data_IF_972361388283
#
_entry.id   IF_972361388283
#
_cell.length_a   1.000
_cell.length_b   1.000
_cell.length_c   1.000
_cell.angle_alpha   90.00
_cell.angle_beta   90.00
_cell.angle_gamma   90.00
#
_symmetry.space_group_name_H-M   'P 1'
#
loop_
_entity.id
_entity.type
_entity.pdbx_description
1 polymer ?
#
# COMPACT_ATOMS: atom_id res chain seq x y z
N UNK A 1 -28.39 -1.06 -7.01
CA UNK A 1 -27.96 -1.54 -5.67
C UNK A 1 -26.30 -0.49 -5.49
N UNK A 2 -26.22 0.35 -4.44
CA UNK A 2 -25.14 0.50 -4.72
C UNK A 2 -23.87 -0.38 -4.34
N UNK A 3 -22.53 0.02 -5.51
CA UNK A 3 -21.68 -1.22 -5.47
C UNK A 3 -20.67 -0.17 -4.44
N UNK A 4 -19.78 -0.22 -3.54
CA UNK A 4 -18.24 -0.55 -2.48
C UNK A 4 -17.66 0.10 -3.67
N UNK A 5 -16.61 1.03 -3.36
CA UNK A 5 -15.44 1.38 -4.43
C UNK A 5 -14.15 1.04 -3.80
N UNK A 6 -13.75 0.51 -5.02
CA UNK A 6 -12.28 -0.07 -4.24
C UNK A 6 -10.93 0.63 -4.86
N UNK A 7 -10.31 1.58 -4.45
CA UNK A 7 -9.09 1.58 -4.78
C UNK A 7 -8.09 0.95 -4.76
N UNK A 8 -7.17 0.28 -5.48
CA UNK A 8 -6.19 -0.44 -5.94
C UNK A 8 -4.97 0.35 -5.79
N UNK A 9 -4.51 0.68 -4.43
CA UNK A 9 -2.74 1.23 -4.71
C UNK A 9 -2.12 0.38 -4.87
N UNK A 10 -1.10 0.94 -6.29
CA UNK A 10 -0.06 -0.24 -6.56
C UNK A 10 1.04 0.91 -7.08
N UNK A 11 2.59 0.50 -7.76
CA UNK A 11 3.68 0.87 -7.89
C UNK A 11 4.47 1.22 -6.30
N UNK A 12 4.33 2.63 -6.05
CA UNK A 12 5.74 2.62 -4.68
C UNK A 12 6.66 3.14 -4.98
N UNK A 13 7.28 2.97 -4.22
CA UNK A 13 9.43 4.38 -4.31
C UNK A 13 10.48 3.35 -4.34
N UNK A 14 10.27 1.83 -4.59
CA UNK A 14 10.95 0.99 -4.33
C UNK A 14 11.24 0.39 -5.54
N UNK A 15 12.38 -0.26 -5.39
CA UNK A 15 12.74 -1.10 -6.84
C UNK A 15 11.68 -2.31 -6.98
N UNK A 16 10.77 -2.28 -6.29
CA UNK A 16 9.60 -3.92 -6.49
C UNK A 16 8.82 -3.03 -7.10
N UNK A 17 8.69 -1.61 -7.66
CA UNK A 17 7.14 -0.96 -8.32
C UNK A 17 6.98 -1.81 -9.23
N UNK A 18 8.02 -2.82 -10.26
CA UNK A 18 7.38 -3.31 -11.75
C UNK A 18 6.39 -4.23 -11.06
N UNK A 19 6.81 -5.03 -9.75
CA UNK A 19 6.70 -5.90 -9.31
C UNK A 19 4.73 -5.74 -8.57
N UNK A 20 5.39 -4.12 -7.82
CA UNK A 20 3.62 -3.72 -7.70
C UNK A 20 2.76 -3.38 -8.22
N UNK A 21 3.03 -3.36 -9.41
CA UNK A 21 2.06 -2.69 -10.95
C UNK A 21 1.62 -3.89 -11.32
N UNK A 22 2.03 -5.34 -11.14
CA UNK A 22 1.86 -6.68 -12.31
C UNK A 22 1.05 -7.44 -10.97
N UNK A 23 0.85 -7.05 -9.01
CA UNK A 23 0.27 -7.25 -8.10
C UNK A 23 -0.88 -6.71 -8.52
N UNK A 24 -1.06 -5.27 -8.69
CA UNK A 24 -2.08 -4.35 -8.70
C UNK A 24 -2.80 -4.97 -9.88
N UNK A 25 -2.51 -4.92 -11.16
CA UNK A 25 -3.61 -5.94 -12.09
C UNK A 25 -3.92 -7.20 -12.07
N UNK A 26 -3.26 -7.85 -11.25
CA UNK A 26 -4.04 -9.35 -10.82
C UNK A 26 -5.34 -9.05 -9.93
N UNK A 27 -5.05 -8.30 -8.69
CA UNK A 27 -6.33 -7.51 -8.08
C UNK A 27 -6.99 -7.39 -9.20
N UNK A 28 -6.67 -5.90 -9.87
CA UNK A 28 -7.72 -5.52 -10.71
C UNK A 28 -9.06 -6.90 -11.04
N UNK A 29 -8.34 -7.61 -11.95
CA UNK A 29 -8.94 -8.34 -13.01
C UNK A 29 -9.38 -9.51 -12.56
N UNK A 30 -9.08 -9.91 -10.90
CA UNK A 30 -9.69 -10.96 -10.06
C UNK A 30 -10.93 -10.01 -9.45
N UNK A 31 -10.94 -8.84 -9.01
CA UNK A 31 -12.26 -8.34 -8.33
C UNK A 31 -13.54 -8.67 -9.12
N UNK A 32 -14.62 -9.50 -8.58
CA UNK A 32 -15.90 -9.31 -8.87
C UNK A 32 -16.44 -7.64 -9.19
N UNK A 33 -16.55 -7.13 -10.53
CA UNK A 33 -17.25 -5.90 -10.83
C UNK A 33 -18.52 -5.71 -11.28
N UNK A 34 -19.44 -7.12 -10.69
CA UNK A 34 -20.51 -6.99 -10.15
C UNK A 34 -21.20 -6.97 -9.30
N UNK A 35 -19.92 -6.76 -7.79
CA UNK A 35 -20.33 -6.56 -6.68
C UNK A 35 -19.17 -5.13 -6.36
N UNK A 36 -18.21 -4.29 -6.92
CA UNK A 36 -17.19 -3.76 -6.95
C UNK A 36 -17.16 -3.16 -7.93
N UNK A 37 -17.04 -1.44 -7.63
CA UNK A 37 -16.47 -0.44 -8.08
C UNK A 37 -15.22 -0.22 -8.34
N UNK A 38 -14.18 -0.57 -9.06
CA UNK A 38 -12.87 -0.77 -8.88
C UNK A 38 -12.04 0.36 -9.36
N UNK A 39 -11.08 0.77 -9.20
CA UNK A 39 -9.69 1.89 -9.85
C UNK A 39 -8.72 1.98 -9.66
N UNK A 40 -7.90 1.42 -10.60
CA UNK A 40 -6.15 1.92 -10.01
C UNK A 40 -5.89 2.99 -9.61
N UNK A 41 -4.91 2.86 -8.71
CA UNK A 41 -4.23 4.26 -8.02
C UNK A 41 -2.79 3.85 -8.40
N UNK A 42 -1.91 4.83 -8.94
CA UNK A 42 -0.62 4.92 -9.17
C UNK A 42 0.12 5.84 -8.23
N UNK A 43 0.61 4.75 -7.13
CA UNK A 43 0.95 5.65 -5.54
C UNK A 43 2.67 6.26 -6.35
N UNK A 44 3.20 7.20 -6.75
CA UNK A 44 4.28 7.46 -7.19
C UNK A 44 5.25 8.62 -6.19
N UNK A 45 6.34 8.49 -5.94
CA UNK A 45 7.10 9.27 -5.17
C UNK A 45 6.29 10.62 -5.17
N UNK A 46 6.46 11.28 -6.48
CA UNK A 46 5.84 12.70 -6.84
C UNK A 46 4.41 12.64 -7.44
N UNK A 47 3.57 12.11 -7.49
CA UNK A 47 2.15 12.13 -8.57
C UNK A 47 1.82 10.55 -7.80
N UNK A 48 0.68 10.63 -7.25
CA UNK A 48 -0.70 9.95 -6.98
C UNK A 48 -1.54 10.54 -7.54
N UNK A 49 -2.24 9.26 -8.63
CA UNK A 49 -2.87 9.30 -9.57
C UNK A 49 -3.73 8.21 -9.81
N UNK A 50 -5.11 8.53 -9.72
CA UNK A 50 -5.98 7.51 -10.39
C UNK A 50 -6.02 7.18 -12.15
N UNK A 51 -5.90 5.72 -12.53
CA UNK A 51 -6.07 5.47 -14.10
C UNK A 51 -7.28 5.30 -14.02
N UNK A 52 -8.43 6.27 -15.06
CA UNK A 52 -9.38 6.23 -15.20
C UNK A 52 -10.04 5.06 -16.35
N UNK A 53 -11.44 4.48 -16.90
CA UNK A 53 -11.82 4.38 -17.64
C UNK A 53 -11.50 4.40 -18.94
N UNK A 54 -11.21 5.64 -18.96
CA UNK A 54 -10.83 6.40 -20.49
C UNK A 54 -9.40 6.52 -21.05
N UNK A 55 -8.67 5.97 -20.05
CA UNK A 55 -7.37 5.67 -19.91
C UNK A 55 -6.57 7.13 -19.16
N UNK A 56 -7.60 8.20 -18.60
CA UNK A 56 -6.96 9.52 -18.43
C UNK A 56 -6.70 9.17 -16.99
N UNK A 57 -5.78 10.25 -16.17
CA UNK A 57 -5.04 10.14 -14.87
C UNK A 57 -5.56 11.64 -14.38
N UNK A 58 -6.04 11.05 -13.12
CA UNK A 58 -6.57 12.02 -12.54
C UNK A 58 -5.77 12.16 -10.62
N UNK A 59 -5.60 13.22 -10.30
CA UNK A 59 -5.07 13.57 -8.91
C UNK A 59 -5.27 13.28 -7.92
N UNK A 60 -4.36 12.50 -7.04
CA UNK A 60 -5.35 11.65 -5.72
C UNK A 60 -5.85 13.04 -5.29
N UNK A 61 -7.16 13.34 -4.84
CA UNK A 61 -7.21 14.17 -3.40
C UNK A 61 -6.49 13.52 -1.84
N UNK A 62 -5.64 14.47 -1.47
CA UNK A 62 -5.17 13.88 -0.37
C UNK A 62 -6.05 13.75 1.07
N UNK A 63 -7.09 14.51 1.09
CA UNK A 63 -7.84 14.79 1.88
C UNK A 63 -8.66 13.19 2.19
N UNK A 64 -9.35 12.27 1.44
CA UNK A 64 -10.23 11.72 0.87
C UNK A 64 -9.74 10.50 0.40
N UNK A 65 -8.41 10.42 -0.15
CA UNK A 65 -7.88 9.62 -1.11
C UNK A 65 -8.34 9.06 -2.42
N UNK A 66 -9.29 10.27 -2.64
CA UNK A 66 -10.62 10.07 -3.49
C UNK A 66 -10.19 10.65 -5.00
N UNK A 67 -10.67 11.31 -6.32
CA UNK A 67 -10.27 11.71 -7.34
C UNK A 67 -11.69 12.92 -7.97
N UNK A 68 -11.99 13.72 -8.86
CA UNK A 68 -12.21 14.06 -9.44
C UNK A 68 -12.34 13.65 -10.60
N UNK A 69 -13.92 13.20 -11.49
CA UNK A 69 -13.62 12.33 -13.10
C UNK A 69 -14.87 12.85 -13.63
N UNK A 70 -15.10 13.75 -14.58
CA UNK A 70 -16.63 14.53 -15.12
C UNK A 70 -17.43 15.09 -14.64
N UNK A 71 -17.05 16.04 -13.63
CA UNK A 71 -17.42 16.59 -12.53
C UNK A 71 -18.27 15.66 -11.37
N UNK A 72 -18.18 14.63 -11.14
CA UNK A 72 -18.36 13.67 -10.17
C UNK A 72 -17.03 13.55 -9.31
N UNK A 73 -17.47 13.24 -8.09
CA UNK A 73 -16.23 12.74 -6.85
C UNK A 73 -16.54 11.14 -6.93
N UNK A 74 -15.10 10.86 -6.97
CA UNK A 74 -14.62 8.82 -6.72
C UNK A 74 -14.38 9.08 -5.43
N UNK A 75 -14.31 8.93 -4.34
CA UNK A 75 -14.12 8.17 -2.87
C UNK A 75 -14.45 7.13 -2.71
N UNK A 76 -13.15 6.33 -2.22
CA UNK A 76 -12.87 4.96 -2.21
C UNK A 76 -13.63 4.66 -0.99
N UNK A 77 -14.41 3.18 -0.51
CA UNK A 77 -14.65 2.42 0.55
C UNK A 77 -13.42 1.58 1.28
N UNK A 78 -12.53 2.05 0.41
CA UNK A 78 -11.56 0.85 0.79
C UNK A 78 -10.35 1.00 -0.06
N UNK A 79 -8.92 0.76 -0.01
CA UNK A 79 -7.74 1.17 -0.65
C UNK A 79 -7.13 -0.55 -0.82
N UNK A 80 -6.98 -1.25 -1.59
CA UNK A 80 -6.61 -2.70 -1.82
C UNK A 80 -5.01 -2.02 -1.57
N UNK A 81 -4.43 -2.29 -0.69
CA UNK A 81 -2.64 -2.21 -0.97
C UNK A 81 -2.14 -3.39 -1.91
N UNK A 82 -1.14 -2.98 -2.61
CA UNK A 82 -0.84 -4.09 -3.75
C UNK A 82 0.75 -3.40 -3.75
N UNK A 83 1.29 -1.90 -2.56
CA UNK A 83 2.43 -1.54 -2.70
C UNK A 83 3.91 -2.56 -2.09
N UNK A 84 4.85 -3.17 -2.97
CA UNK A 84 5.71 -3.58 -2.44
C UNK A 84 6.80 -2.66 -1.95
N UNK A 85 7.51 -2.77 -0.78
CA UNK A 85 8.31 -1.80 -0.23
C UNK A 85 7.43 -0.19 0.37
N UNK A 86 8.20 0.58 0.36
CA UNK A 86 7.48 1.57 0.49
C UNK A 86 7.12 2.40 -0.53
N UNK A 87 5.47 3.20 0.02
CA UNK A 87 5.16 3.35 1.42
C UNK A 87 4.27 2.01 1.64
N UNK A 88 4.03 1.16 1.12
CA UNK A 88 3.14 -0.03 1.54
C UNK A 88 2.99 -0.56 2.45
N UNK A 89 4.56 -1.38 2.66
CA UNK A 89 4.82 -2.31 3.68
C UNK A 89 5.64 -1.78 4.72
N UNK A 90 5.91 -0.63 4.88
CA UNK A 90 6.54 -0.24 5.67
C UNK A 90 5.59 0.83 6.78
N UNK A 91 4.11 1.01 6.38
CA UNK A 91 3.73 1.34 7.09
C UNK A 91 2.75 2.89 6.71
N UNK A 92 3.46 3.66 6.50
CA UNK A 92 3.48 4.51 5.64
C UNK A 92 2.10 4.85 4.80
N UNK A 93 1.78 4.24 3.94
CA UNK A 93 0.44 4.01 3.46
C UNK A 93 -0.69 4.13 4.22
N UNK A 94 -0.57 3.01 5.19
CA UNK A 94 -1.34 2.48 6.38
C UNK A 94 -1.55 3.65 7.58
N UNK A 95 -0.42 4.23 7.69
CA UNK A 95 -1.00 5.21 8.46
C UNK A 95 -1.40 6.69 7.94
N UNK A 96 -1.30 7.20 6.85
CA UNK A 96 -1.92 7.71 5.72
C UNK A 96 -3.50 7.67 6.05
N UNK A 97 -3.46 6.41 5.35
CA UNK A 97 -5.08 6.09 5.40
C UNK A 97 -6.30 5.60 6.63
N UNK A 98 -5.36 5.24 7.61
CA UNK A 98 -6.17 5.39 8.89
C UNK A 98 -6.28 6.91 9.46
N UNK A 99 -5.12 7.72 9.52
CA UNK A 99 -5.58 9.46 9.66
C UNK A 99 -6.35 9.89 8.76
N UNK A 100 -6.61 9.99 7.83
CA UNK A 100 -7.76 10.14 6.88
C UNK A 100 -9.09 9.06 7.11
N UNK A 101 -9.28 8.34 7.71
CA UNK A 101 -10.45 7.41 8.13
C UNK A 101 -10.66 6.47 7.17
N UNK A 102 -9.85 6.01 5.90
CA UNK A 102 -10.17 5.22 4.84
C UNK A 102 -9.30 4.06 5.00
N UNK A 103 -10.61 2.90 4.72
CA UNK A 103 -10.22 1.30 5.60
C UNK A 103 -9.30 0.98 4.19
N UNK A 104 -8.92 0.04 4.79
CA UNK A 104 -7.25 -0.52 4.13
C UNK A 104 -7.28 -1.81 4.19
N UNK A 105 -6.62 -2.68 3.31
CA UNK A 105 -6.48 -3.96 3.28
C UNK A 105 -5.26 -4.82 4.18
N UNK A 106 -4.57 -3.84 4.13
CA UNK A 106 -2.93 -3.84 5.13
C UNK A 106 -2.92 -4.28 6.59
N UNK A 107 -1.56 -4.71 7.24
CA UNK A 107 -2.08 -4.84 8.73
C UNK A 107 -1.80 -2.72 9.12
N UNK A 108 -2.23 -2.95 10.33
CA UNK A 108 -2.21 -1.38 10.76
C UNK A 108 -1.37 -1.01 10.75
N UNK A 109 -0.53 0.58 10.64
CA UNK A 109 0.75 0.88 10.19
C UNK A 109 1.98 0.36 11.48
N UNK A 110 1.87 0.12 12.59
CA UNK A 110 2.49 -0.21 13.42
C UNK A 110 3.38 -1.41 13.23
N UNK A 111 2.58 -2.68 13.01
CA UNK A 111 2.70 -4.01 12.65
C UNK A 111 3.32 -3.98 11.05
N UNK A 112 2.88 -3.14 10.53
CA UNK A 112 3.31 -2.86 9.31
C UNK A 112 4.96 -2.30 9.57
N UNK A 113 5.20 -1.34 10.01
CA UNK A 113 6.42 -0.87 10.31
C UNK A 113 6.97 -1.90 11.01
N UNK A 114 6.86 -2.48 12.01
CA UNK A 114 7.41 -3.01 12.72
C UNK A 114 8.32 -4.39 11.79
N UNK A 115 6.93 -5.14 11.25
CA UNK A 115 7.62 -6.21 10.28
C UNK A 115 8.58 -5.64 9.42
N UNK A 116 8.51 -4.86 8.61
CA UNK A 116 9.01 -4.34 7.63
C UNK A 116 10.64 -4.18 7.68
N UNK A 117 10.68 -3.64 9.23
CA UNK A 117 12.38 -3.41 9.91
C UNK A 117 12.42 -5.01 10.66
N UNK A 118 13.49 -6.18 10.14
CA UNK A 118 13.92 -7.00 10.26
C UNK A 118 14.60 -7.23 12.10
N UNK A 119 15.23 -6.36 12.09
CA UNK A 119 16.32 -5.72 13.13
C UNK A 119 15.29 -5.68 14.56
N UNK A 120 14.51 -4.73 14.36
CA UNK A 120 13.54 -4.15 15.26
C UNK A 120 12.19 -5.53 15.59
N UNK A 121 12.24 -6.18 14.49
CA UNK A 121 10.94 -7.34 14.46
C UNK A 121 11.56 -8.39 15.16
N UNK A 122 12.65 -8.74 15.48
CA UNK A 122 13.36 -10.04 15.35
C UNK A 122 13.72 -9.53 17.09
N UNK A 123 14.23 -8.23 17.29
CA UNK A 123 14.38 -8.22 18.42
C UNK A 123 13.17 -7.97 19.60
N UNK A 124 11.95 -8.30 19.44
CA UNK A 124 10.64 -8.32 19.79
C UNK A 124 10.50 -9.26 19.99
N UNK A 125 10.26 -10.28 18.98
CA UNK A 125 10.03 -11.60 18.85
C UNK A 125 10.48 -12.34 19.44
N UNK A 126 11.90 -12.41 19.72
CA UNK A 126 12.77 -13.08 20.87
C UNK A 126 12.19 -12.76 22.47
N UNK A 127 11.62 -11.29 23.15
CA UNK A 127 11.43 -11.96 24.10
C UNK A 127 10.03 -12.36 24.55
N UNK A 128 9.52 -12.47 23.57
CA UNK A 128 8.18 -13.19 23.84
C UNK A 128 8.51 -14.70 23.07
N UNK A 129 9.62 -15.19 23.26
CA UNK A 129 9.81 -16.53 23.38
C UNK A 129 9.58 -17.41 21.57
N UNK A 130 9.59 -16.43 21.31
CA UNK A 130 9.13 -16.79 19.53
C UNK A 130 10.56 -17.32 18.97
N UNK A 131 10.67 -18.38 18.73
CA UNK A 131 11.87 -18.75 18.03
C UNK A 131 11.93 -18.49 16.65
N UNK A 132 13.50 -17.46 16.92
CA UNK A 132 13.98 -16.63 15.53
C UNK A 132 15.14 -17.67 14.69
N UNK A 133 15.14 -17.47 13.69
CA UNK A 133 16.79 -18.05 12.89
C UNK A 133 18.06 -16.87 13.59
N UNK A 134 19.03 -17.55 13.99
CA UNK A 134 20.23 -16.72 14.14
C UNK A 134 20.83 -15.58 13.17
N UNK A 135 20.36 -14.32 13.71
CA UNK A 135 20.90 -12.91 12.94
C UNK A 135 21.92 -12.33 13.83
N UNK A 136 23.49 -11.55 12.88
CA UNK A 136 23.75 -11.13 13.09
C UNK A 136 23.52 -9.69 12.84
N UNK A 137 23.65 -8.10 13.01
CA UNK A 137 23.73 -6.59 12.40
C UNK A 137 24.81 -6.53 12.16
N UNK A 138 25.11 -5.85 11.13
CA UNK A 138 26.18 -5.12 10.02
C UNK A 138 25.57 -3.96 10.21
N UNK A 139 26.70 -2.90 10.60
CA UNK A 139 26.51 -1.82 10.03
C UNK A 139 27.41 -1.00 9.20
N UNK A 140 26.91 0.00 8.61
CA UNK A 140 28.01 1.04 7.64
C UNK A 140 29.51 0.95 8.54
N UNK A 141 30.51 0.56 8.23
CA UNK A 141 32.20 0.46 8.89
C UNK A 141 32.58 -0.93 9.69
N UNK A 142 31.52 -1.49 9.77
CA UNK A 142 31.67 -3.09 10.66
C UNK A 142 32.36 -3.87 9.79
N UNK A 143 33.45 -4.22 10.26
CA UNK A 143 34.35 -5.55 9.40
C UNK A 143 33.78 -6.65 9.78
N UNK A 144 33.25 -7.53 8.27
CA UNK A 144 33.19 -8.77 8.27
C UNK A 144 34.58 -9.44 8.41
N UNK A 145 34.34 -10.28 9.60
CA UNK A 145 35.19 -11.66 9.44
C UNK A 145 34.69 -13.03 8.77
#
# INVERSE_FOLDING_TARGET
MYKKIVAIAMGGYSSEFEISLKSGEVVYNAIDKTCYEVYKVHVLENNWHYVLPDGTKAAVNKENFGCSYKGDSIVPDVVFNTIHGTPGEDGMLACYLELIGVAQTSAGFYQAALSFNKRDCLSVLKKFGIKCANSIYINEGDTIE
#
